data_IF_737401478655
#
_entry.id   IF_737401478655
#
_cell.length_a   1.000
_cell.length_b   1.000
_cell.length_c   1.000
_cell.angle_alpha   90.00
_cell.angle_beta   90.00
_cell.angle_gamma   90.00
#
_symmetry.space_group_name_H-M   'P 1'
#
loop_
_entity.id
_entity.type
_entity.pdbx_description
1 polymer ?
#
# COMPACT_ATOMS: atom_id res chain seq x y z
N UNK A 1 -82.18 8.96 -42.43
CA UNK A 1 -81.82 9.00 -40.93
C UNK A 1 -80.27 8.28 -41.32
N UNK A 2 -79.87 9.87 -40.77
CA UNK A 2 -78.34 9.11 -40.66
C UNK A 2 -77.15 8.88 -39.10
N UNK A 3 -77.49 7.67 -39.21
CA UNK A 3 -76.90 7.61 -37.74
C UNK A 3 -74.85 7.64 -37.58
N UNK A 4 -74.37 8.97 -36.79
CA UNK A 4 -73.10 8.61 -36.80
C UNK A 4 -72.61 8.20 -35.99
N UNK A 5 -71.75 6.71 -36.35
CA UNK A 5 -71.05 6.26 -35.16
C UNK A 5 -69.86 7.20 -34.92
N UNK A 6 -69.30 7.43 -33.67
CA UNK A 6 -67.92 7.99 -32.79
C UNK A 6 -67.39 7.22 -32.44
N UNK A 7 -66.27 6.49 -32.81
CA UNK A 7 -65.04 6.04 -32.92
C UNK A 7 -64.13 6.58 -31.86
N UNK A 8 -63.88 6.27 -30.83
CA UNK A 8 -63.16 7.28 -29.50
C UNK A 8 -61.81 5.94 -29.70
N UNK A 9 -60.27 7.01 -30.20
CA UNK A 9 -59.21 6.51 -29.93
C UNK A 9 -58.30 6.71 -28.97
N UNK A 10 -58.20 5.70 -28.14
CA UNK A 10 -57.64 5.50 -26.85
C UNK A 10 -56.35 5.77 -27.31
N UNK A 11 -55.20 6.83 -27.39
CA UNK A 11 -54.12 6.85 -27.35
C UNK A 11 -53.14 6.50 -26.16
N UNK A 12 -52.76 5.26 -25.62
CA UNK A 12 -52.08 4.85 -24.63
C UNK A 12 -50.38 5.03 -24.64
N UNK A 13 -50.18 6.01 -24.29
CA UNK A 13 -48.92 6.78 -23.91
C UNK A 13 -47.90 5.75 -22.61
N UNK A 14 -47.40 4.84 -23.72
CA UNK A 14 -46.23 4.18 -23.29
C UNK A 14 -45.22 4.79 -22.36
N UNK A 15 -45.00 5.54 -21.04
CA UNK A 15 -43.92 6.04 -20.39
C UNK A 15 -42.99 4.94 -20.57
N UNK A 16 -41.73 5.03 -21.56
CA UNK A 16 -40.78 3.92 -21.60
C UNK A 16 -39.94 5.18 -19.76
N UNK A 17 -39.83 4.84 -18.94
CA UNK A 17 -39.10 4.92 -18.12
C UNK A 17 -37.85 4.84 -18.03
N UNK A 18 -36.54 5.10 -18.84
CA UNK A 18 -35.33 4.56 -19.36
C UNK A 18 -34.77 4.80 -17.75
N UNK A 19 -34.39 3.71 -16.97
CA UNK A 19 -33.67 3.63 -15.96
C UNK A 19 -32.59 3.77 -16.27
N UNK A 20 -31.91 5.20 -16.09
CA UNK A 20 -30.42 5.64 -16.92
C UNK A 20 -29.70 4.26 -15.37
N UNK A 21 -29.30 3.56 -15.94
CA UNK A 21 -27.79 3.10 -14.82
C UNK A 21 -27.03 3.98 -14.89
N UNK A 22 -26.71 4.77 -13.64
CA UNK A 22 -25.60 5.26 -13.09
C UNK A 22 -24.67 4.54 -13.51
N UNK A 23 -23.67 5.00 -14.58
CA UNK A 23 -21.89 4.19 -14.78
C UNK A 23 -21.56 5.02 -13.00
N UNK A 24 -21.29 3.90 -12.25
CA UNK A 24 -20.63 4.13 -11.46
C UNK A 24 -19.49 4.61 -11.46
N UNK A 25 -18.95 5.94 -11.26
CA UNK A 25 -18.03 6.15 -11.54
C UNK A 25 -16.58 5.82 -11.11
N UNK A 26 -15.58 5.07 -12.21
CA UNK A 26 -14.56 4.74 -11.57
C UNK A 26 -13.44 5.34 -10.37
N UNK A 27 -12.82 4.16 -10.04
CA UNK A 27 -12.39 5.00 -8.78
C UNK A 27 -10.91 4.55 -8.68
N UNK A 28 -9.73 5.14 -9.23
CA UNK A 28 -8.72 5.26 -9.47
C UNK A 28 -7.56 4.62 -8.24
N UNK A 29 -7.24 3.74 -8.29
CA UNK A 29 -6.29 2.99 -7.34
C UNK A 29 -5.05 2.98 -7.62
N UNK A 30 -4.38 4.19 -7.07
CA UNK A 30 -2.90 3.79 -7.05
C UNK A 30 -2.09 3.49 -6.89
N UNK A 31 -1.47 2.45 -7.62
CA UNK A 31 -0.03 1.56 -7.17
C UNK A 31 1.23 1.68 -7.93
N UNK A 32 1.99 1.88 -7.33
CA UNK A 32 3.71 1.68 -7.98
C UNK A 32 3.93 0.62 -8.56
N UNK A 33 4.46 0.38 -9.55
CA UNK A 33 5.06 -0.23 -11.11
C UNK A 33 6.07 -1.35 -10.67
N UNK A 34 7.27 -0.56 -9.86
CA UNK A 34 7.62 -1.55 -9.03
C UNK A 34 7.42 -2.64 -8.05
N UNK A 35 8.02 -3.79 -8.38
CA UNK A 35 7.63 -5.15 -7.22
C UNK A 35 8.17 -4.19 -6.15
N UNK A 36 7.06 -5.07 -5.07
CA UNK A 36 7.06 -5.21 -3.55
C UNK A 36 6.73 -6.37 -2.90
N UNK A 37 7.05 -7.29 -3.17
CA UNK A 37 6.56 -8.82 -3.16
C UNK A 37 6.85 -8.87 -1.43
N UNK A 38 5.54 -9.32 -0.57
CA UNK A 38 4.26 -10.42 -1.08
C UNK A 38 2.95 -8.99 -1.25
N UNK A 39 2.98 -8.59 -0.99
CA UNK A 39 2.25 -7.32 -1.06
C UNK A 39 1.63 -7.08 -2.51
N UNK A 40 2.61 -6.46 -3.57
CA UNK A 40 2.00 -6.57 -4.99
C UNK A 40 3.58 -6.26 -5.97
N UNK A 41 3.07 -7.10 -7.13
CA UNK A 41 3.60 -7.25 -8.43
C UNK A 41 2.92 -7.58 -9.51
N UNK A 42 3.78 -7.74 -10.41
CA UNK A 42 3.07 -8.07 -12.08
C UNK A 42 3.86 -9.48 -12.48
N UNK A 43 2.77 -10.12 -12.82
CA UNK A 43 3.12 -11.38 -13.35
C UNK A 43 3.85 -11.11 -15.07
N UNK A 44 4.35 -11.74 -15.87
CA UNK A 44 5.13 -11.70 -16.92
C UNK A 44 3.84 -11.46 -18.04
N UNK A 45 2.58 -11.38 -17.84
CA UNK A 45 1.27 -11.09 -18.49
C UNK A 45 0.96 -9.31 -18.35
N UNK A 46 1.70 -8.44 -17.41
CA UNK A 46 1.61 -7.55 -16.94
C UNK A 46 0.16 -7.36 -15.56
N UNK A 47 -0.10 -8.61 -15.14
CA UNK A 47 -1.21 -8.68 -14.34
C UNK A 47 -0.41 -8.60 -12.80
N UNK A 48 -1.58 -7.79 -12.38
CA UNK A 48 -1.33 -7.04 -11.07
C UNK A 48 -1.41 -8.41 -10.19
N UNK A 49 -0.91 -8.80 -9.10
CA UNK A 49 -1.43 -9.65 -7.80
C UNK A 49 -0.17 -9.25 -6.95
N UNK A 50 -0.91 -10.21 -5.73
CA UNK A 50 -0.31 -9.94 -4.49
C UNK A 50 -1.09 -9.72 -2.81
N UNK A 51 -0.43 -9.70 -2.06
CA UNK A 51 -1.56 -9.61 -0.65
C UNK A 51 -2.96 -8.26 -1.24
N UNK A 52 -1.76 -7.32 -1.10
CA UNK A 52 -2.33 -5.61 -1.02
C UNK A 52 -3.20 -5.86 -2.37
N UNK A 53 -2.80 -5.92 -2.76
CA UNK A 53 -3.93 -6.08 -4.90
C UNK A 53 -4.93 -6.74 -4.41
N UNK A 54 -5.18 -7.95 -3.30
CA UNK A 54 -6.89 -8.70 -3.36
C UNK A 54 -6.81 -7.89 -2.20
N UNK A 55 -6.59 -7.50 -1.46
CA UNK A 55 -7.22 -6.70 -0.22
C UNK A 55 -7.72 -5.81 -0.85
N UNK A 56 -7.08 -4.58 -1.08
CA UNK A 56 -7.88 -3.53 -2.40
C UNK A 56 -8.88 -3.94 -3.05
N UNK A 57 -8.61 -4.89 -3.68
CA UNK A 57 -9.90 -5.17 -4.52
C UNK A 57 -11.29 -5.75 -3.89
N UNK A 58 -10.31 -6.23 -2.71
CA UNK A 58 -11.53 -6.63 -1.37
C UNK A 58 -12.40 -5.24 -1.00
N UNK A 59 -11.60 -4.48 -0.64
CA UNK A 59 -11.75 -3.20 0.06
C UNK A 59 -13.44 -2.15 -0.90
N UNK A 60 -12.63 -2.66 -2.23
CA UNK A 60 -13.51 -2.11 -3.40
C UNK A 60 -14.59 -2.67 -3.59
N UNK A 61 -14.85 -4.06 -3.44
CA UNK A 61 -15.96 -5.07 -3.85
C UNK A 61 -16.92 -4.76 -2.67
N UNK A 62 -16.67 -4.71 -1.48
CA UNK A 62 -17.54 -4.38 0.06
C UNK A 62 -17.65 -3.02 -0.38
N UNK A 63 -17.17 -1.95 -0.37
CA UNK A 63 -17.50 -0.61 -0.54
C UNK A 63 -18.78 -0.47 -1.85
N UNK A 64 -18.81 -1.64 -3.14
CA UNK A 64 -19.45 -1.18 -3.85
C UNK A 64 -18.98 -0.30 -4.81
N UNK A 65 -17.68 -0.18 -5.15
CA UNK A 65 -17.02 0.92 -6.29
C UNK A 65 -16.32 0.20 -6.93
N UNK A 66 -16.10 0.45 -8.15
CA UNK A 66 -15.76 0.41 -9.66
C UNK A 66 -14.30 0.79 -9.68
N UNK A 67 -13.31 -0.20 -8.93
CA UNK A 67 -12.00 0.27 -9.28
C UNK A 67 -11.11 -0.11 -9.79
N UNK A 68 -10.07 0.44 -10.49
CA UNK A 68 -9.29 0.60 -11.56
C UNK A 68 -7.61 0.91 -10.65
N UNK A 69 -6.81 -0.26 -11.30
CA UNK A 69 -5.48 -0.27 -10.73
C UNK A 69 -4.48 0.84 -11.71
N UNK A 70 -4.19 1.66 -10.80
CA UNK A 70 -3.93 2.89 -11.99
C UNK A 70 -2.17 3.18 -11.11
N UNK A 71 -0.90 2.80 -12.81
CA UNK A 71 0.41 2.66 -12.06
C UNK A 71 0.63 3.89 -11.99
N UNK A 72 1.57 4.45 -10.79
CA UNK A 72 2.34 5.63 -10.74
C UNK A 72 3.73 5.17 -9.75
N UNK A 73 4.81 5.85 -10.40
CA UNK A 73 6.03 5.58 -9.38
C UNK A 73 5.55 6.06 -7.64
N UNK A 74 6.08 5.36 -6.79
CA UNK A 74 6.01 5.50 -5.86
C UNK A 74 6.12 6.58 -4.65
N UNK A 75 7.21 8.06 -5.41
CA UNK A 75 7.19 9.04 -5.54
C UNK A 75 5.91 10.01 -6.00
N UNK A 76 5.30 9.54 -6.86
CA UNK A 76 4.16 10.06 -7.19
C UNK A 76 3.69 10.04 -6.94
N UNK A 77 2.52 9.43 -5.84
CA UNK A 77 1.36 8.97 -5.96
C UNK A 77 0.51 10.11 -5.06
N UNK A 78 1.54 10.20 -3.85
CA UNK A 78 1.12 11.90 -3.06
C UNK A 78 0.47 12.73 -4.02
N UNK A 79 1.85 13.72 -5.20
CA UNK A 79 0.86 14.03 -6.48
C UNK A 79 0.06 14.15 -7.22
N UNK A 80 0.22 12.29 -7.58
CA UNK A 80 -0.83 11.87 -8.13
C UNK A 80 -2.10 11.82 -7.70
N UNK A 81 -2.43 11.59 -6.54
CA UNK A 81 -3.47 12.06 -5.56
C UNK A 81 -4.20 13.56 -5.49
N UNK A 82 -2.97 14.19 -5.23
CA UNK A 82 -3.70 15.68 -4.75
C UNK A 82 -3.87 16.16 -6.47
N UNK A 83 -3.83 16.02 -7.34
CA UNK A 83 -3.41 16.47 -8.54
C UNK A 83 -4.92 15.63 -9.38
N UNK A 84 -5.40 14.99 -8.86
CA UNK A 84 -6.92 13.97 -9.36
C UNK A 84 -6.28 12.58 -10.41
N UNK A 85 -4.80 12.90 -10.37
CA UNK A 85 -4.23 11.31 -11.57
C UNK A 85 -5.31 10.23 -11.03
N UNK A 86 -5.07 9.71 -9.79
CA UNK A 86 -6.12 8.70 -8.69
C UNK A 86 -7.05 9.00 -8.10
N UNK A 87 -7.67 8.53 -7.36
CA UNK A 87 -8.32 8.98 -6.67
C UNK A 87 -8.25 8.06 -5.05
N UNK A 88 -7.50 7.75 -4.73
CA UNK A 88 -7.15 6.49 -4.08
C UNK A 88 -5.76 6.18 -3.99
N UNK A 89 -4.94 5.72 -2.77
CA UNK A 89 -3.62 5.16 -3.03
C UNK A 89 -3.83 3.61 -1.59
N UNK A 90 -3.71 3.12 -2.19
CA UNK A 90 -3.63 1.35 -1.66
C UNK A 90 -2.09 0.79 -1.65
N UNK A 91 -1.22 1.37 -1.64
CA UNK A 91 0.18 1.08 -1.73
C UNK A 91 1.14 1.35 -0.77
N UNK A 92 0.76 0.46 0.30
CA UNK A 92 2.02 -0.10 1.73
C UNK A 92 2.66 1.49 2.21
N UNK A 93 1.50 2.47 2.02
CA UNK A 93 1.50 3.72 2.12
C UNK A 93 1.57 3.94 4.00
N UNK A 94 2.37 3.99 5.17
CA UNK A 94 2.07 4.50 6.17
C UNK A 94 1.45 5.71 6.64
N UNK A 95 0.44 5.63 7.34
CA UNK A 95 -0.16 6.77 7.97
C UNK A 95 1.16 7.22 9.07
N UNK A 96 1.02 8.88 8.55
CA UNK A 96 2.54 9.44 9.32
C UNK A 96 1.56 11.20 9.58
N UNK A 97 1.82 11.42 10.48
CA UNK A 97 1.76 12.49 11.02
C UNK A 97 2.12 14.03 9.56
N UNK A 98 3.58 13.39 8.78
CA UNK A 98 3.79 14.08 7.55
C UNK A 98 3.29 14.37 6.53
N UNK A 99 2.78 12.81 6.16
CA UNK A 99 1.89 12.52 5.08
C UNK A 99 0.32 13.65 5.09
N UNK A 100 -0.02 12.83 6.56
CA UNK A 100 -1.01 13.48 7.05
C UNK A 100 -1.18 15.50 7.06
N UNK A 101 -0.03 16.32 6.85
CA UNK A 101 -0.28 17.25 6.17
C UNK A 101 -0.90 17.48 4.57
N UNK A 102 -0.70 16.44 3.94
CA UNK A 102 -0.71 16.54 2.21
C UNK A 102 -1.95 15.84 1.97
N UNK A 103 -2.38 15.11 2.66
CA UNK A 103 -3.38 13.94 1.97
C UNK A 103 -4.61 13.65 3.71
N UNK A 104 -5.43 12.64 3.61
CA UNK A 104 -5.99 12.09 4.32
C UNK A 104 -5.62 10.58 4.20
N UNK A 105 -6.15 9.78 5.40
CA UNK A 105 -6.04 8.40 5.70
C UNK A 105 -7.58 7.82 6.18
N UNK A 106 -7.15 6.49 5.53
CA UNK A 106 -8.50 5.91 5.91
C UNK A 106 -8.05 4.92 7.42
N UNK A 107 -8.78 4.08 8.03
CA UNK A 107 -8.47 3.57 9.19
C UNK A 107 -7.08 2.75 8.53
N UNK A 108 -6.06 2.50 9.49
CA UNK A 108 -5.56 1.01 9.20
C UNK A 108 -5.78 0.24 8.67
N UNK A 109 -5.33 -0.73 7.39
CA UNK A 109 -6.06 -2.36 6.85
C UNK A 109 -4.68 -3.62 7.54
N UNK A 110 -3.05 -2.65 7.64
CA UNK A 110 -2.58 -3.84 7.85
C UNK A 110 -1.60 -3.14 8.68
N UNK A 111 -0.28 -3.57 9.28
CA UNK A 111 0.95 -3.08 10.01
C UNK A 111 1.94 -4.20 9.46
N UNK A 112 2.78 -3.62 9.16
CA UNK A 112 4.80 -4.68 9.44
C UNK A 112 5.66 -3.92 10.15
N UNK A 113 6.69 -4.61 10.98
CA UNK A 113 7.81 -3.99 11.64
C UNK A 113 8.77 -3.77 10.23
N UNK A 114 9.08 -2.51 10.96
CA UNK A 114 10.26 -1.88 10.20
C UNK A 114 11.90 -2.76 10.16
N UNK A 115 12.46 -3.41 9.57
CA UNK A 115 13.61 -4.29 10.01
C UNK A 115 14.98 -3.87 8.89
N UNK A 116 16.09 -4.45 9.31
CA UNK A 116 17.61 -4.09 8.54
C UNK A 116 17.30 -5.58 8.16
N UNK A 117 17.91 -5.55 6.49
CA UNK A 117 18.82 -6.97 6.18
C UNK A 117 19.79 -6.59 5.36
N UNK A 118 20.93 -7.09 5.88
CA UNK A 118 22.69 -7.34 5.61
C UNK A 118 23.38 -8.54 5.05
N UNK A 119 24.59 -8.29 4.91
CA UNK A 119 25.22 -9.77 4.53
C UNK A 119 25.48 -10.06 5.47
N UNK A 120 25.58 -11.32 4.96
CA UNK A 120 25.87 -12.60 6.33
C UNK A 120 27.04 -12.69 6.67
N UNK A 121 27.70 -12.22 6.04
CA UNK A 121 29.45 -12.53 6.63
C UNK A 121 29.35 -11.35 7.82
N UNK A 122 29.29 -10.38 7.97
CA UNK A 122 28.53 -9.12 8.73
C UNK A 122 27.95 -9.44 10.27
N UNK A 123 28.52 -9.24 11.19
CA UNK A 123 27.65 -9.43 12.32
C UNK A 123 27.14 -7.95 13.22
N UNK A 124 26.28 -7.41 13.10
CA UNK A 124 25.71 -6.00 13.23
C UNK A 124 24.23 -5.88 14.09
N UNK A 125 23.78 -5.62 14.62
CA UNK A 125 22.17 -5.36 14.75
C UNK A 125 21.85 -3.87 14.32
N UNK A 126 20.09 -4.08 14.20
CA UNK A 126 19.51 -2.85 13.65
C UNK A 126 19.38 -1.53 14.55
N UNK A 127 20.58 -1.49 15.37
CA UNK A 127 21.35 -0.71 16.47
C UNK A 127 21.86 0.69 15.70
N UNK A 128 21.48 1.58 16.05
CA UNK A 128 22.74 3.01 15.85
C UNK A 128 23.92 2.67 15.86
N UNK A 129 24.44 1.31 17.06
CA UNK A 129 26.15 1.32 17.29
C UNK A 129 26.05 0.35 16.40
N UNK A 130 25.13 -0.79 16.12
CA UNK A 130 25.29 -1.59 14.86
C UNK A 130 25.41 -1.60 13.69
N UNK A 131 25.16 -0.19 13.20
CA UNK A 131 25.08 0.32 11.61
C UNK A 131 26.25 1.35 11.67
N UNK A 132 27.57 1.64 13.15
CA UNK A 132 28.22 2.74 12.20
C UNK A 132 28.88 2.31 11.66
N UNK A 133 29.13 3.54 11.11
CA UNK A 133 30.28 3.42 9.58
C UNK A 133 29.98 2.59 8.49
N UNK A 134 28.39 2.23 8.53
CA UNK A 134 28.14 1.10 7.14
C UNK A 134 26.93 2.51 6.63
N UNK A 135 27.00 2.01 5.01
CA UNK A 135 26.06 2.19 3.93
C UNK A 135 24.96 1.79 4.15
N UNK A 136 23.67 2.37 4.72
CA UNK A 136 22.34 1.95 4.35
C UNK A 136 21.47 2.30 3.23
N UNK A 137 20.95 1.47 2.79
CA UNK A 137 20.24 1.39 1.75
C UNK A 137 18.84 1.54 2.21
N UNK A 138 17.77 2.86 1.61
CA UNK A 138 16.38 3.12 1.20
C UNK A 138 16.16 3.25 0.20
N UNK A 139 14.65 3.30 0.38
CA UNK A 139 13.93 3.76 -0.89
C UNK A 139 13.53 5.21 -0.58
N UNK A 140 13.40 6.20 -1.40
CA UNK A 140 13.05 7.35 -1.37
C UNK A 140 11.55 7.82 -0.62
N UNK A 141 11.33 8.85 -0.46
CA UNK A 141 9.74 8.93 0.33
C UNK A 141 9.32 8.37 1.35
N UNK A 142 10.34 7.38 1.83
CA UNK A 142 9.33 6.46 2.87
C UNK A 142 9.76 6.80 3.83
N UNK A 143 9.25 6.02 4.84
CA UNK A 143 9.45 6.25 6.20
C UNK A 143 10.70 5.84 6.72
N UNK A 144 11.02 4.49 5.70
CA UNK A 144 12.73 3.64 6.67
C UNK A 144 13.54 4.87 5.86
N UNK A 145 13.37 5.73 5.22
CA UNK A 145 14.46 6.84 4.79
C UNK A 145 14.42 7.75 5.63
N UNK A 146 12.88 8.27 6.19
CA UNK A 146 12.87 9.43 7.34
C UNK A 146 13.66 8.78 8.34
N UNK A 147 13.36 7.60 8.98
CA UNK A 147 14.20 6.57 10.19
C UNK A 147 15.24 6.67 9.76
N UNK A 148 16.07 6.11 9.01
CA UNK A 148 17.26 5.90 8.75
C UNK A 148 17.92 7.67 9.30
N UNK A 149 17.40 8.29 8.24
CA UNK A 149 17.80 10.28 8.50
C UNK A 149 17.83 10.40 9.75
N UNK A 150 17.00 9.96 10.50
CA UNK A 150 16.69 10.31 12.01
C UNK A 150 17.80 10.10 13.68
N UNK A 151 17.79 8.56 12.88
CA UNK A 151 18.48 7.47 13.80
C UNK A 151 20.15 7.00 13.44
N UNK A 152 20.00 7.08 12.51
CA UNK A 152 21.84 6.57 11.95
C UNK A 152 22.46 7.28 11.05
N UNK A 153 21.61 8.47 10.39
CA UNK A 153 23.01 9.46 9.91
C UNK A 153 23.86 10.09 10.85
N UNK A 154 23.86 10.33 12.43
CA UNK A 154 24.95 10.11 12.62
C UNK A 154 26.20 9.53 12.86
N UNK A 155 26.16 7.91 12.50
CA UNK A 155 26.64 6.75 12.91
C UNK A 155 26.78 6.59 11.39
N UNK A 156 26.34 6.26 11.15
CA UNK A 156 26.43 5.31 9.32
C UNK A 156 27.03 6.10 8.69
N UNK A 157 28.20 5.27 7.61
CA UNK A 157 28.97 6.02 6.92
C UNK A 157 27.79 6.84 5.45
N UNK A 158 26.76 6.56 5.06
CA UNK A 158 26.34 7.08 4.59
C UNK A 158 24.52 6.51 4.32
N UNK A 159 23.26 7.19 4.51
CA UNK A 159 22.11 6.95 3.90
C UNK A 159 21.77 7.22 2.78
N UNK A 160 21.97 5.62 1.73
CA UNK A 160 22.17 5.79 0.33
C UNK A 160 20.40 6.23 -0.27
N UNK A 161 19.98 6.61 -1.04
CA UNK A 161 18.41 6.44 -1.15
C UNK A 161 18.68 6.07 -2.76
N UNK A 162 17.89 5.19 -2.75
CA UNK A 162 17.45 4.76 -4.16
C UNK A 162 15.49 4.75 -4.65
N UNK A 163 15.17 4.77 -5.97
CA UNK A 163 14.04 5.03 -6.56
C UNK A 163 13.50 3.94 -6.25
N UNK A 164 13.35 2.40 -5.70
CA UNK A 164 12.77 1.58 -5.32
C UNK A 164 13.62 0.57 -4.51
N UNK A 165 12.97 -0.14 -3.67
CA UNK A 165 13.19 -1.59 -2.93
C UNK A 165 14.26 -2.18 -3.44
N UNK A 166 13.63 -3.01 -4.86
CA UNK A 166 14.45 -3.57 -5.53
C UNK A 166 16.18 -3.21 -5.46
N UNK A 167 16.43 -2.35 -6.50
CA UNK A 167 17.54 -1.82 -6.40
C UNK A 167 18.55 -1.39 -5.60
N UNK A 168 18.11 -1.26 -3.79
CA UNK A 168 18.87 -1.46 -3.10
C UNK A 168 19.09 -3.14 -2.63
N UNK A 169 18.19 -3.96 -2.82
CA UNK A 169 18.03 -4.95 -2.53
C UNK A 169 19.35 -5.97 -3.69
N UNK A 170 18.87 -5.27 -4.80
CA UNK A 170 20.51 -5.48 -5.88
C UNK A 170 21.79 -4.98 -5.34
N UNK A 171 21.69 -3.85 -4.34
CA UNK A 171 23.07 -3.36 -4.30
C UNK A 171 23.19 -3.83 -3.08
N UNK A 172 22.68 -4.26 -2.37
CA UNK A 172 23.23 -5.38 -1.03
C UNK A 172 23.94 -6.47 -1.31
N UNK A 173 22.74 -7.24 -2.04
CA UNK A 173 23.50 -8.64 -2.77
C UNK A 173 25.17 -8.08 -3.28
N UNK A 174 25.00 -7.76 -4.51
CA UNK A 174 26.29 -7.30 -4.82
C UNK A 174 27.51 -6.97 -3.68
N UNK A 175 27.14 -6.19 -2.99
CA UNK A 175 28.13 -5.90 -1.51
C UNK A 175 28.76 -4.65 -1.98
N UNK A 176 27.96 -3.06 -2.45
CA UNK A 176 27.57 -1.90 -2.45
C UNK A 176 27.37 -1.39 -1.61
N UNK A 177 26.21 -1.93 -0.69
CA UNK A 177 25.89 -1.16 0.56
C UNK A 177 25.84 -2.45 1.65
N UNK A 178 25.98 -2.03 2.42
CA UNK A 178 26.52 -2.91 4.47
C UNK A 178 24.96 -3.37 4.55
N UNK A 179 23.84 -2.51 4.17
CA UNK A 179 22.38 -2.91 5.14
C UNK A 179 21.41 -2.21 4.11
N UNK A 180 20.32 -2.70 4.21
CA UNK A 180 18.97 -2.32 3.82
C UNK A 180 17.96 -2.10 4.64
N UNK A 181 17.28 -1.45 4.57
CA UNK A 181 16.03 -1.11 5.62
C UNK A 181 14.72 -0.99 4.68
N UNK A 182 14.05 -1.88 4.99
CA UNK A 182 12.46 -1.77 4.57
C UNK A 182 11.61 -2.72 5.89
N UNK A 183 10.32 -2.59 5.26
CA UNK A 183 9.34 -4.19 5.74
C UNK A 183 9.47 -4.90 5.68
N UNK A 184 10.00 -5.53 7.32
CA UNK A 184 10.29 -6.99 7.90
C UNK A 184 9.44 -7.73 6.40
N UNK A 185 8.36 -7.72 5.90
CA UNK A 185 7.26 -8.67 5.64
C UNK A 185 8.33 -8.75 3.86
N UNK A 186 8.58 -7.49 3.51
CA UNK A 186 9.20 -7.42 2.37
C UNK A 186 10.49 -7.79 2.35
N UNK A 187 11.84 -7.49 3.28
CA UNK A 187 13.11 -7.76 3.18
C UNK A 187 12.43 -9.58 3.58
N UNK A 188 12.12 -9.98 4.16
CA UNK A 188 11.66 -11.90 3.93
C UNK A 188 11.54 -12.06 2.59
N UNK A 189 10.37 -11.40 2.38
CA UNK A 189 10.23 -12.20 0.71
C UNK A 189 11.82 -11.85 -0.48
N UNK A 190 12.56 -11.16 -0.30
CA UNK A 190 13.62 -10.84 -0.72
C UNK A 190 14.66 -11.71 -0.47
N UNK A 191 15.15 -12.05 1.64
CA UNK A 191 15.66 -13.01 2.11
C UNK A 191 15.66 -14.65 1.16
N UNK A 192 14.54 -14.60 1.26
CA UNK A 192 13.61 -16.11 0.71
C UNK A 192 14.16 -16.19 -1.10
N UNK A 193 14.31 -15.56 -1.69
CA UNK A 193 14.66 -15.25 -3.41
C UNK A 193 16.09 -15.94 -3.18
N UNK A 194 17.00 -16.36 -4.73
CA UNK A 194 17.86 -16.99 -4.61
C UNK A 194 19.23 -16.07 -4.49
N UNK A 195 18.58 -14.43 -5.03
CA UNK A 195 20.02 -13.80 -4.21
C UNK A 195 19.94 -13.29 -3.27
N UNK A 196 19.03 -13.39 -2.57
CA UNK A 196 19.08 -12.76 -0.71
C UNK A 196 19.45 -14.17 0.15
N UNK A 197 18.91 -15.37 -0.45
CA UNK A 197 19.72 -16.86 -0.12
C UNK A 197 20.93 -16.50 0.39
N UNK A 198 21.45 -16.18 -0.95
CA UNK A 198 23.03 -16.22 -1.61
C UNK A 198 24.26 -15.50 -0.43
N UNK A 199 23.25 -13.76 -0.48
CA UNK A 199 23.97 -12.61 0.36
C UNK A 199 23.68 -13.03 1.88
N UNK A 200 22.59 -12.73 2.37
CA UNK A 200 22.26 -11.88 3.31
C UNK A 200 21.59 -12.37 4.02
N UNK A 201 20.88 -11.95 5.18
CA UNK A 201 20.14 -12.53 6.39
C UNK A 201 19.25 -11.04 7.03
N UNK A 202 18.26 -11.60 7.74
CA UNK A 202 18.04 -10.46 8.49
C UNK A 202 18.77 -10.30 9.97
N UNK A 203 18.74 -9.09 9.97
CA UNK A 203 19.90 -8.42 11.11
C UNK A 203 18.41 -7.92 13.06
N UNK A 204 17.50 -7.63 12.65
CA UNK A 204 16.80 -7.05 13.22
C UNK A 204 15.44 -6.36 13.00
N UNK A 205 14.98 -6.04 14.29
CA UNK A 205 13.59 -5.04 13.91
C UNK A 205 14.32 -3.76 14.40
N UNK A 206 14.29 -2.34 14.01
CA UNK A 206 14.64 -1.21 14.39
C UNK A 206 14.05 -0.62 15.41
N UNK A 207 14.23 0.00 16.60
CA UNK A 207 13.80 0.40 17.46
C UNK A 207 12.28 1.12 17.20
N UNK A 208 10.94 1.06 17.90
CA UNK A 208 9.68 1.60 17.79
C UNK A 208 9.91 3.32 17.47
N UNK A 209 9.28 3.59 16.40
CA UNK A 209 9.24 5.71 16.61
C UNK A 209 8.18 5.99 15.86
N UNK A 210 7.13 5.74 16.84
CA UNK A 210 5.66 6.09 16.09
C UNK A 210 5.27 7.37 15.57
N UNK A 211 6.48 8.40 15.61
CA UNK A 211 6.15 9.83 14.82
C UNK A 211 6.60 9.74 13.52
N UNK A 212 7.60 8.37 13.32
CA UNK A 212 7.92 8.58 11.68
C UNK A 212 7.32 7.37 11.31
N UNK A 213 7.21 6.27 11.71
CA UNK A 213 6.92 4.75 11.30
C UNK A 213 4.96 4.61 11.25
N UNK A 214 4.62 5.49 11.92
CA UNK A 214 2.99 5.39 12.11
C UNK A 214 2.55 4.40 12.50
N UNK A 215 1.15 4.57 12.65
CA UNK A 215 0.39 3.42 13.28
C UNK A 215 0.19 2.11 12.64
N UNK A 216 0.41 2.24 11.26
CA UNK A 216 0.50 1.23 9.96
C UNK A 216 0.09 1.57 8.93
N UNK A 217 -0.56 1.14 7.77
CA UNK A 217 -0.71 1.80 6.34
C UNK A 217 -2.18 1.52 6.05
N UNK A 218 -2.74 2.52 5.55
CA UNK A 218 -4.29 3.09 5.38
C UNK A 218 -4.18 3.34 3.95
N UNK A 219 -5.11 3.57 3.29
CA UNK A 219 -5.87 4.03 2.49
C UNK A 219 -5.68 5.64 1.72
N UNK A 220 -5.11 6.35 1.01
CA UNK A 220 -4.58 7.68 1.04
C UNK A 220 -6.02 7.79 0.49
N UNK A 221 -6.45 9.15 0.81
CA UNK A 221 -7.92 9.60 -0.13
C UNK A 221 -7.17 11.14 0.30
N UNK A 222 -7.68 12.14 -0.77
CA UNK A 222 -7.37 13.75 -0.49
C UNK A 222 -8.03 14.47 0.70
N UNK A 223 -7.38 15.45 0.87
CA UNK A 223 -7.84 16.34 1.82
C UNK A 223 -9.66 16.47 1.56
N UNK A 224 -10.14 16.55 2.68
CA UNK A 224 -11.51 16.70 2.99
C UNK A 224 -12.28 15.54 2.04
N UNK A 225 -11.65 14.22 1.46
CA UNK A 225 -12.79 13.26 0.66
C UNK A 225 -13.25 13.00 1.46
N UNK A 226 -14.36 13.17 2.75
CA UNK A 226 -14.56 12.41 3.64
C UNK A 226 -15.49 11.42 3.21
N UNK A 227 -16.52 11.12 2.04
CA UNK A 227 -17.10 10.35 1.74
C UNK A 227 -16.34 8.97 0.99
N UNK A 228 -15.37 9.15 0.32
CA UNK A 228 -14.48 7.98 -0.36
C UNK A 228 -13.70 7.57 1.29
N UNK A 229 -13.37 8.21 2.06
CA UNK A 229 -12.55 8.03 3.26
C UNK A 229 -13.23 6.68 3.93
N UNK A 230 -14.59 7.59 4.49
CA UNK A 230 -15.88 6.68 5.24
C UNK A 230 -16.33 5.28 4.64
N UNK A 231 -16.23 5.54 3.35
CA UNK A 231 -16.41 4.29 2.20
C UNK A 231 -15.43 3.03 2.43
N UNK A 232 -14.49 3.23 2.42
CA UNK A 232 -13.28 2.68 2.66
C UNK A 232 -13.25 2.42 3.72
N UNK A 233 -13.23 2.63 5.15
CA UNK A 233 -13.14 2.66 6.55
C UNK A 233 -14.45 1.36 6.90
N UNK A 234 -15.44 1.60 6.03
CA UNK A 234 -16.68 1.11 6.49
C UNK A 234 -16.27 -0.85 5.70
N UNK A 235 -15.80 -0.77 4.17
CA UNK A 235 -15.28 -1.32 3.94
C UNK A 235 -14.15 -2.63 4.61
N UNK A 236 -13.00 -1.61 5.04
CA UNK A 236 -12.04 -2.31 5.77
C UNK A 236 -12.53 -3.34 6.79
N UNK A 237 -13.35 -2.10 7.86
CA UNK A 237 -14.50 -3.46 8.63
C UNK A 237 -15.29 -4.44 8.38
N UNK A 238 -16.25 -4.18 7.24
CA UNK A 238 -17.04 -5.18 6.72
C UNK A 238 -16.31 -6.48 5.50
N UNK A 239 -15.18 -6.57 5.40
CA UNK A 239 -14.21 -7.20 5.08
C UNK A 239 -13.98 -8.43 5.74
N UNK A 240 -12.97 -7.37 7.56
CA UNK A 240 -12.39 -8.17 8.50
C UNK A 240 -14.05 -8.63 9.42
N UNK A 241 -14.91 -8.17 9.35
CA UNK A 241 -15.84 -8.80 10.07
C UNK A 241 -16.77 -10.05 9.25
N UNK A 242 -16.54 -10.08 8.14
CA UNK A 242 -16.94 -10.96 7.38
C UNK A 242 -16.07 -12.25 6.48
N UNK A 243 -15.05 -12.39 7.69
CA UNK A 243 -14.12 -13.13 7.45
C UNK A 243 -12.87 -13.15 5.87
N UNK A 244 -13.53 -12.22 5.41
CA UNK A 244 -12.83 -12.08 3.39
C UNK A 244 -11.50 -11.54 3.87
N UNK A 245 -11.00 -10.87 4.87
CA UNK A 245 -9.64 -10.29 5.31
C UNK A 245 -8.52 -11.71 5.39
N UNK A 246 -9.52 -12.61 6.69
CA UNK A 246 -8.64 -13.74 6.69
C UNK A 246 -8.57 -14.71 5.71
N UNK A 247 -9.33 -14.82 4.65
CA UNK A 247 -9.43 -15.86 3.66
C UNK A 247 -7.83 -15.37 2.59
N UNK A 248 -8.16 -13.96 2.05
CA UNK A 248 -6.96 -13.62 1.14
C UNK A 248 -5.83 -13.84 1.98
N UNK A 249 -5.87 -13.21 3.48
CA UNK A 249 -4.71 -13.16 4.11
C UNK A 249 -3.64 -15.00 4.74
N UNK A 250 -4.75 -15.71 4.52
CA UNK A 250 -4.26 -16.90 4.42
C UNK A 250 -3.85 -17.60 3.58
N UNK A 251 -3.60 -16.81 2.15
CA UNK A 251 -3.34 -17.17 0.59
C UNK A 251 -1.83 -16.74 1.11
N UNK A 252 -1.19 -15.89 1.86
CA UNK A 252 0.09 -15.51 1.75
C UNK A 252 1.01 -15.31 3.09
N UNK A 253 0.03 -15.21 4.09
CA UNK A 253 0.63 -15.09 5.33
C UNK A 253 -0.03 -16.07 6.69
N UNK A 254 0.78 -16.84 7.47
CA UNK A 254 0.37 -17.69 8.61
C UNK A 254 -0.14 -17.07 9.84
N UNK A 255 -0.24 -15.58 9.57
CA UNK A 255 0.34 -14.90 10.64
C UNK A 255 -0.63 -13.82 10.39
N UNK A 256 -0.78 -13.21 11.57
CA UNK A 256 -2.36 -11.92 11.35
C UNK A 256 -1.85 -10.77 11.32
N UNK A 257 -1.47 -9.99 9.74
CA UNK A 257 -0.47 -9.21 9.58
C UNK A 257 -1.29 -7.67 9.64
N UNK A 258 -2.60 -7.70 10.46
CA UNK A 258 -3.30 -6.50 10.83
C UNK A 258 -2.38 -6.11 11.87
N UNK A 259 -1.64 -6.71 11.92
CA UNK A 259 -1.19 -6.68 13.69
C UNK A 259 -1.80 -5.88 15.08
N UNK A 260 -1.53 -5.95 16.14
CA UNK A 260 -2.25 -5.47 17.32
C UNK A 260 -2.17 -3.42 17.14
N UNK A 261 -2.93 -3.24 17.79
CA UNK A 261 -2.94 -1.59 18.31
C UNK A 261 -1.62 -1.48 19.22
N UNK A 262 -1.20 -0.14 18.00
CA UNK A 262 0.55 0.22 18.59
C UNK A 262 0.20 0.79 20.08
N UNK A 263 0.15 0.42 21.15
CA UNK A 263 0.63 0.69 22.27
C UNK A 263 0.83 2.05 21.77
N UNK A 264 0.40 3.46 22.36
CA UNK A 264 1.10 4.57 22.50
C UNK A 264 1.52 4.75 24.36
N UNK A 265 2.70 4.30 24.27
CA UNK A 265 3.06 4.94 25.77
C UNK A 265 3.11 6.39 26.18
#
# INVERSE_FOLDING_TARGET
>A
MRTFLKTAVAAAAIALAGTLAASAEQVKVGFSPEAYPPFYSQDSSGKWGGWEVDIAMAICAEAKLDCVLTPIPWDGLIPGLKTKKIDTIMNSMSITAERQKEIDFSDKYYNTPTSIAGAKDQKFDASPEGLKGKVIGVQVSTIHAAYAKKHFASTAAEIKEYQTQDEANQDLAAGRIDATQADQIALDAFLKSDQGKACCDMKGNVAPDLEVLGPGVGAGVRKGDTELKEKINAAIKGIRANGKYNEITKKYFDFDVYGDAVQSN
#
